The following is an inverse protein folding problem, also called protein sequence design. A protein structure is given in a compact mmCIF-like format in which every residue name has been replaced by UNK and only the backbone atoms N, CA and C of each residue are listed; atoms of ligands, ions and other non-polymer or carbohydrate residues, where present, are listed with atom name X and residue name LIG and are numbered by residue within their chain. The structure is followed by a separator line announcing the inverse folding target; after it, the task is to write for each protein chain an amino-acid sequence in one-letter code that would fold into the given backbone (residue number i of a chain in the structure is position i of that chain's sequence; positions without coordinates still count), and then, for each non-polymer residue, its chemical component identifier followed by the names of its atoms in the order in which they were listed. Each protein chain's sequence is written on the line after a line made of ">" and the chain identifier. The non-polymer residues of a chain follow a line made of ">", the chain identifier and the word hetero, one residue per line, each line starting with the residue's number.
data_IF_154416222367
#
_entry.id   IF_154416222367
#
_cell.length_a   1.000
_cell.length_b   1.000
_cell.length_c   1.000
_cell.angle_alpha   90.00
_cell.angle_beta   90.00
_cell.angle_gamma   90.00
#
_symmetry.space_group_name_H-M   'P 1'
#
loop_
_entity.id
_entity.type
_entity.pdbx_description
1 polymer ?
#
# COMPACT_ATOMS: atom_id res chain seq x y z
N UNK A 1 -5.03 16.76 -13.69
CA UNK A 1 -5.28 15.60 -13.19
C UNK A 1 -3.98 14.53 -12.58
N UNK A 2 -3.78 13.78 -10.99
CA UNK A 2 -2.78 13.24 -10.51
C UNK A 2 -3.10 12.01 -11.30
N UNK A 3 -1.62 11.05 -11.61
CA UNK A 3 -1.70 9.72 -12.22
C UNK A 3 -1.32 8.70 -11.23
N UNK A 4 -1.85 7.77 -10.48
CA UNK A 4 -1.33 6.81 -9.79
C UNK A 4 -0.15 5.82 -10.94
N UNK A 5 0.76 5.21 -10.12
CA UNK A 5 2.05 4.30 -10.22
C UNK A 5 0.74 2.81 -10.64
N UNK A 6 1.88 1.76 -11.51
CA UNK A 6 1.45 0.44 -11.86
C UNK A 6 1.70 -0.18 -10.62
N UNK A 7 1.02 -1.38 -10.87
CA UNK A 7 1.42 -2.34 -9.38
C UNK A 7 2.74 -2.48 -9.41
N UNK A 8 3.26 -2.94 -8.33
CA UNK A 8 4.63 -3.74 -7.65
C UNK A 8 3.88 -5.08 -7.43
N UNK A 9 4.21 -5.70 -8.83
CA UNK A 9 3.88 -7.15 -7.91
C UNK A 9 4.25 -7.95 -8.91
N UNK A 10 3.71 -9.88 -9.23
CA UNK A 10 5.07 -10.57 -9.59
C UNK A 10 3.82 -11.63 -9.55
N UNK A 11 3.99 -12.62 -10.59
CA UNK A 11 3.13 -14.29 -10.68
C UNK A 11 3.70 -14.61 -9.21
N UNK A 12 4.49 -14.65 -8.36
CA UNK A 12 4.58 -15.11 -6.82
C UNK A 12 3.94 -14.06 -5.87
N UNK A 13 3.18 -13.11 -6.40
CA UNK A 13 2.78 -12.11 -4.96
C UNK A 13 1.20 -12.93 -4.48
N UNK A 14 1.32 -12.94 -3.38
CA UNK A 14 0.65 -13.72 -2.27
C UNK A 14 -0.06 -12.79 -1.89
N UNK A 15 0.30 -11.87 -1.54
CA UNK A 15 -0.40 -10.58 -0.16
C UNK A 15 0.07 -9.02 -1.28
N UNK A 16 -1.06 -8.42 -1.51
CA UNK A 16 -1.25 -7.30 -2.04
C UNK A 16 -1.21 -5.86 -0.94
N UNK A 17 -0.70 -4.99 -0.88
CA UNK A 17 -0.99 -3.88 0.12
C UNK A 17 -1.12 -2.72 -0.74
N UNK A 18 -2.86 -2.43 -0.39
CA UNK A 18 -2.69 -1.09 -1.12
C UNK A 18 -3.47 0.05 -0.59
N UNK A 19 -2.41 1.48 -0.71
CA UNK A 19 -2.77 2.86 -0.15
C UNK A 19 -3.70 3.28 -0.76
N UNK A 20 -4.15 4.75 -0.64
CA UNK A 20 -5.28 5.76 -0.89
C UNK A 20 -4.54 5.85 -2.64
N UNK A 21 -3.59 7.03 -2.70
CA UNK A 21 -3.27 7.69 -3.56
C UNK A 21 -1.89 7.84 -3.21
N UNK A 22 -0.47 7.90 -4.32
CA UNK A 22 0.73 8.61 -4.01
C UNK A 22 0.97 10.01 -3.26
N UNK A 23 1.52 10.44 -2.46
CA UNK A 23 1.46 11.47 -1.85
C UNK A 23 2.24 12.59 -2.80
N UNK A 24 2.28 13.54 -2.73
CA UNK A 24 3.21 14.60 -3.26
C UNK A 24 4.88 14.28 -3.38
N UNK A 25 5.80 13.81 -2.20
CA UNK A 25 6.64 13.28 -2.24
C UNK A 25 6.72 12.01 -3.14
N UNK A 26 5.99 11.41 -3.36
CA UNK A 26 5.98 10.12 -3.85
C UNK A 26 5.82 9.87 -5.51
N UNK A 27 4.96 11.22 -5.72
CA UNK A 27 4.71 11.76 -7.48
C UNK A 27 5.90 12.35 -7.67
N UNK A 28 6.77 12.73 -6.99
CA UNK A 28 7.89 13.87 -7.57
C UNK A 28 9.07 12.62 -7.79
N UNK A 29 9.19 11.67 -6.56
CA UNK A 29 10.19 10.89 -6.72
C UNK A 29 9.88 9.31 -7.80
N UNK A 30 8.63 9.12 -8.39
CA UNK A 30 8.12 8.19 -8.75
C UNK A 30 7.62 6.93 -7.87
N UNK A 31 8.02 6.84 -6.90
CA UNK A 31 8.44 5.72 -5.78
C UNK A 31 7.34 6.01 -4.66
N UNK A 32 6.62 4.25 -4.40
CA UNK A 32 5.77 4.02 -3.34
C UNK A 32 6.25 4.43 -2.04
N UNK A 33 5.44 5.63 -1.43
CA UNK A 33 5.81 5.70 0.22
C UNK A 33 6.92 6.15 0.29
N UNK A 34 7.53 7.29 -0.74
CA UNK A 34 8.92 8.21 -1.06
C UNK A 34 9.06 9.29 0.53
N UNK A 35 7.77 9.63 1.32
CA UNK A 35 7.61 10.72 1.94
C UNK A 35 8.47 10.29 3.22
N UNK A 36 9.59 10.96 3.54
CA UNK A 36 10.74 10.05 5.11
C UNK A 36 10.27 10.27 6.26
N UNK A 37 8.91 10.58 6.42
CA UNK A 37 8.52 10.35 8.00
C UNK A 37 6.94 9.41 7.32
N UNK A 38 6.69 8.46 6.34
CA UNK A 38 6.02 7.72 6.18
C UNK A 38 6.63 6.73 6.40
N UNK A 39 5.77 5.61 7.32
CA UNK A 39 6.44 4.77 8.35
C UNK A 39 5.97 3.07 7.41
N UNK A 40 5.36 3.38 6.52
CA UNK A 40 5.71 2.18 5.31
C UNK A 40 6.62 1.04 5.84
N UNK A 41 7.81 1.83 4.93
CA UNK A 41 8.65 0.69 5.40
C UNK A 41 9.22 0.31 6.43
N UNK A 42 9.01 1.16 6.91
CA UNK A 42 9.74 0.13 8.77
C UNK A 42 8.26 -0.86 9.41
N UNK A 43 7.00 -0.29 9.27
CA UNK A 43 6.29 -0.89 9.33
C UNK A 43 6.46 -2.67 8.77
N UNK A 44 6.22 -2.72 7.07
CA UNK A 44 5.80 -3.72 6.34
C UNK A 44 7.66 -4.53 6.78
N UNK A 45 8.75 -3.91 7.10
CA UNK A 45 9.99 -4.44 7.29
C UNK A 45 10.16 -4.75 8.01
N UNK A 46 9.34 -4.53 9.43
CA UNK A 46 9.07 -5.43 10.67
C UNK A 46 8.25 -7.07 10.69
N UNK A 47 7.53 -6.34 9.63
CA UNK A 47 6.13 -7.62 9.56
C UNK A 47 7.16 -8.82 8.45
N UNK A 48 7.77 -8.10 7.46
CA UNK A 48 8.88 -9.42 7.12
C UNK A 48 10.11 -9.90 7.77
N UNK A 49 10.67 -9.22 9.08
CA UNK A 49 11.25 -9.93 9.24
C UNK A 49 12.95 -8.97 8.65
N UNK A 50 12.88 -7.96 8.41
CA UNK A 50 13.46 -6.99 7.41
C UNK A 50 13.54 -5.99 8.22
N UNK A 51 14.17 -5.60 9.25
CA UNK A 51 14.30 -4.09 10.24
C UNK A 51 15.12 -3.01 9.62
N UNK A 52 15.89 -3.49 8.73
CA UNK A 52 16.63 -2.58 7.35
C UNK A 52 16.10 -2.02 5.86
N UNK A 53 14.84 -2.76 5.96
CA UNK A 53 13.96 -2.83 4.59
C UNK A 53 14.29 -1.11 4.31
N UNK A 54 13.55 -0.11 4.89
CA UNK A 54 13.92 1.25 5.28
C UNK A 54 14.65 2.15 4.58
N UNK A 55 15.99 1.61 5.26
CA UNK A 55 17.04 2.12 4.75
C UNK A 55 17.89 1.50 3.48
N UNK A 56 17.11 0.32 2.71
CA UNK A 56 17.69 -0.08 1.25
C UNK A 56 17.21 1.68 0.54
N UNK A 57 17.52 1.08 -0.64
CA UNK A 57 17.43 1.73 -2.28
C UNK A 57 16.02 1.53 -2.37
N UNK A 58 15.55 2.10 -2.83
CA UNK A 58 14.21 2.17 -3.66
C UNK A 58 13.83 0.52 -4.02
N UNK A 59 14.36 0.27 -5.15
CA UNK A 59 14.79 -1.20 -6.04
C UNK A 59 14.86 -1.91 -5.55
N UNK A 60 15.77 -1.99 -4.63
CA UNK A 60 15.90 -2.74 -3.52
C UNK A 60 15.02 -3.35 -2.67
N UNK A 61 14.51 -2.58 -2.04
CA UNK A 61 12.90 -2.35 -1.29
C UNK A 61 12.14 -3.38 -2.41
N UNK A 62 11.86 -2.42 -3.48
CA UNK A 62 10.79 -3.74 -4.18
C UNK A 62 11.21 -5.25 -4.27
N UNK A 63 12.68 -5.42 -4.55
CA UNK A 63 12.83 -6.81 -5.01
C UNK A 63 12.68 -7.50 -3.54
N UNK A 64 12.90 -7.08 -2.26
CA UNK A 64 12.38 -7.46 -1.28
C UNK A 64 11.23 -7.83 -0.65
N UNK A 65 11.12 -6.75 -1.20
CA UNK A 65 9.13 -7.32 -0.76
C UNK A 65 8.39 -7.62 -1.97
N UNK A 66 9.14 -7.85 -2.95
CA UNK A 66 8.38 -8.93 -4.04
C UNK A 66 8.80 -10.56 -4.02
N UNK A 67 10.21 -10.66 -3.30
CA UNK A 67 10.83 -11.58 -3.06
C UNK A 67 10.24 -12.77 -1.91
N UNK A 68 9.44 -11.78 -0.62
CA UNK A 68 8.21 -12.68 0.29
C UNK A 68 6.82 -12.62 -0.42
N UNK A 69 6.95 -12.48 -1.63
CA UNK A 69 5.40 -12.79 -1.79
C UNK A 69 4.47 -11.59 -1.84
N UNK A 70 4.94 -10.27 -1.55
CA UNK A 70 4.62 -8.94 -1.49
C UNK A 70 4.33 -8.21 -2.59
N UNK A 71 2.65 -7.60 -2.31
CA UNK A 71 2.83 -6.27 -3.42
C UNK A 71 2.74 -5.02 -3.49
N UNK A 72 2.58 -4.00 -3.46
CA UNK A 72 2.57 -3.14 -3.40
C UNK A 72 1.66 -2.07 -4.50
N UNK A 73 0.40 -1.67 -4.73
CA UNK A 73 -0.02 -0.56 -5.36
C UNK A 73 -1.05 0.42 -4.63
N UNK A 74 -2.10 1.41 -5.33
CA UNK A 74 -3.20 1.65 -4.47
C UNK A 74 -4.59 1.40 -5.32
N UNK A 75 -5.44 2.20 -4.03
CA UNK A 75 -6.74 2.24 -4.73
C UNK A 75 -7.35 3.07 -5.89
N UNK A 76 -6.38 4.19 -6.03
CA UNK A 76 -7.17 5.18 -7.31
C UNK A 76 -5.87 5.01 -7.97
N UNK A 77 -6.42 4.85 -9.35
CA UNK A 77 -5.59 5.31 -10.55
C UNK A 77 -5.50 6.52 -10.92
N UNK A 78 -6.40 7.39 -10.74
CA UNK A 78 -6.07 8.63 -10.96
C UNK A 78 -7.41 9.56 -9.83
N UNK A 79 -6.70 11.17 -9.73
CA UNK A 79 -7.50 12.37 -9.13
C UNK A 79 -7.03 13.31 -9.44
N UNK A 80 -8.15 14.43 -9.15
CA UNK A 80 -7.45 15.65 -8.27
C UNK A 80 -7.07 15.91 -7.04
N UNK A 81 -6.22 16.28 -6.73
CA UNK A 81 -5.83 16.58 -4.85
C UNK A 81 -4.91 17.60 -4.78
N UNK A 82 -5.00 18.78 -4.30
CA UNK A 82 -3.94 19.70 -3.76
C UNK A 82 -3.47 19.24 -2.84
N UNK A 83 -2.16 19.54 -2.26
CA UNK A 83 -1.84 18.70 -1.65
C UNK A 83 -1.36 16.77 -1.54
N UNK A 84 -1.45 16.01 -0.15
CA UNK A 84 -1.12 15.13 0.18
C UNK A 84 -2.16 14.45 0.80
N UNK A 85 -3.17 15.29 0.99
CA UNK A 85 -4.04 14.53 2.38
C UNK A 85 -5.29 13.61 1.64
N UNK A 86 -5.59 12.55 1.87
CA UNK A 86 -6.69 12.13 1.39
C UNK A 86 -8.05 12.90 1.62
N UNK A 87 -8.00 13.21 2.27
CA UNK A 87 -9.05 14.44 2.26
C UNK A 87 -9.53 15.64 1.13
N UNK A 88 -8.56 15.88 0.61
CA UNK A 88 -8.05 16.74 -0.81
C UNK A 88 -8.43 15.76 -1.71
N UNK A 89 -8.71 14.66 -2.01
CA UNK A 89 -8.81 13.72 -3.52
C UNK A 89 -10.65 14.24 -3.71
N UNK A 90 -10.67 14.63 -5.12
CA UNK A 90 -11.98 14.62 -5.67
C UNK A 90 -11.57 13.96 -7.44
N UNK A 91 -13.06 13.96 -7.77
CA UNK A 91 -12.49 12.86 -9.18
C UNK A 91 -11.97 12.06 -8.91
N UNK A 92 -12.11 11.31 -7.90
CA UNK A 92 -11.33 9.82 -7.89
C UNK A 92 -11.77 8.91 -8.82
N UNK A 93 -10.73 8.35 -9.06
CA UNK A 93 -10.95 7.34 -10.61
C UNK A 93 -10.12 6.09 -9.87
N UNK A 94 -10.87 4.83 -9.65
CA UNK A 94 -10.34 3.03 -9.19
C UNK A 94 -9.49 2.94 -10.01
N UNK A 95 -8.74 2.11 -9.64
CA UNK A 95 -7.23 0.98 -10.23
C UNK A 95 -8.68 0.03 -10.71
N UNK A 96 -8.55 -0.67 -11.67
CA UNK A 96 -9.05 -1.76 -12.12
C UNK A 96 -8.36 -3.22 -11.40
N UNK A 97 -9.08 -3.43 -10.40
CA UNK A 97 -8.78 -4.32 -9.39
C UNK A 97 -9.30 -5.72 -10.15
N UNK A 98 -9.84 -6.23 -11.53
CA UNK A 98 -10.08 -7.95 -12.10
C UNK A 98 -8.56 -8.03 -12.48
N UNK A 99 -8.14 -6.99 -13.44
CA UNK A 99 -6.92 -7.43 -14.02
C UNK A 99 -5.59 -7.94 -12.66
N UNK A 100 -6.01 -7.80 -11.25
CA UNK A 100 -4.75 -8.31 -9.94
C UNK A 100 -4.95 -9.89 -10.57
N UNK A 101 -5.66 -10.49 -10.85
CA UNK A 101 -5.79 -12.02 -11.29
C UNK A 101 -4.90 -12.32 -12.02
N UNK A 102 -4.46 -11.42 -13.58
CA UNK A 102 -3.79 -11.37 -14.18
C UNK A 102 -2.18 -11.33 -13.44
N UNK A 103 -1.86 -10.25 -13.35
CA UNK A 103 -0.56 -9.83 -12.73
C UNK A 103 0.29 -11.03 -11.76
N UNK A 104 -0.73 -11.31 -10.91
CA UNK A 104 -0.72 -11.98 -9.71
C UNK A 104 -1.82 -12.71 -9.04
N UNK A 105 -1.25 -14.25 -9.76
CA UNK A 105 -2.71 -15.51 -10.05
C UNK A 105 -2.48 -15.90 -8.23
N UNK A 106 -1.38 -15.69 -8.14
CA UNK A 106 -1.36 -16.56 -6.36
C UNK A 106 -1.92 -15.49 -4.81
N UNK A 107 -2.17 -14.16 -5.88
CA UNK A 107 -2.79 -13.53 -4.70
C UNK A 107 -4.06 -14.06 -3.96
N UNK A 108 -4.13 -14.11 -2.97
CA UNK A 108 -5.11 -14.56 -2.10
C UNK A 108 -5.85 -13.60 -0.71
N UNK A 109 -4.40 -12.45 -0.48
CA UNK A 109 -4.99 -11.83 0.62
C UNK A 109 -4.74 -10.15 0.12
N UNK A 110 -5.84 -8.91 0.64
CA UNK A 110 -5.58 -7.45 0.25
C UNK A 110 -5.80 -6.38 1.72
N UNK A 111 -4.43 -6.05 1.44
CA UNK A 111 -4.29 -5.28 2.87
C UNK A 111 -4.65 -3.60 2.37
N UNK A 112 -5.62 -3.05 2.89
CA UNK A 112 -5.52 -1.78 3.05
C UNK A 112 -4.66 -0.55 3.73
N UNK A 113 -4.11 -0.09 3.10
CA UNK A 113 -3.46 0.84 4.19
C UNK A 113 -3.90 2.46 4.54
N UNK A 114 -4.87 2.11 5.71
CA UNK A 114 -5.51 3.28 6.05
C UNK A 114 -7.39 3.12 5.40
N UNK A 115 -7.83 4.29 6.02
CA UNK A 115 -9.38 4.01 5.83
C UNK A 115 -10.25 4.16 4.54
N UNK A 116 -9.14 5.32 3.95
CA UNK A 116 -9.72 5.98 2.51
C UNK A 116 -9.56 4.55 1.48
N UNK A 117 -8.21 3.98 1.97
CA UNK A 117 -7.81 2.88 0.89
C UNK A 117 -9.04 1.57 1.30
N UNK A 118 -9.24 1.37 2.24
CA UNK A 118 -10.35 0.59 3.47
C UNK A 118 -12.04 0.69 2.40
N UNK A 119 -12.01 1.99 1.95
CA UNK A 119 -13.28 1.94 1.46
C UNK A 119 -13.70 0.77 0.27
N UNK A 120 -12.40 0.46 -0.10
CA UNK A 120 -12.54 -0.06 -1.54
C UNK A 120 -12.56 -2.05 -0.93
N UNK A 121 -12.00 -2.05 0.30
CA UNK A 121 -12.52 -3.78 0.69
C UNK A 121 -13.96 -4.19 0.42
N UNK A 122 -14.81 -3.86 0.41
CA UNK A 122 -16.22 -4.62 0.43
C UNK A 122 -16.27 -5.22 -1.23
N UNK A 123 -15.95 -4.54 -2.37
CA UNK A 123 -15.51 -5.48 -3.64
C UNK A 123 -14.36 -6.17 -3.63
N UNK A 124 -13.55 -6.46 -3.60
CA UNK A 124 -12.72 -6.82 -3.47
C UNK A 124 -12.78 -8.24 -2.46
N UNK A 125 -13.11 -7.83 -1.35
CA UNK A 125 -13.65 -8.92 -0.35
C UNK A 125 -15.10 -10.18 -1.25
N UNK A 126 -15.75 -9.51 -2.17
CA UNK A 126 -16.69 -9.64 -2.20
C UNK A 126 -15.88 -10.42 -4.13
N UNK A 127 -15.10 -10.27 -4.72
CA UNK A 127 -14.27 -11.01 -5.37
C UNK A 127 -13.34 -12.15 -4.60
N UNK A 128 -13.41 -13.03 -3.72
CA UNK A 128 -12.88 -13.92 -2.79
C UNK A 128 -11.48 -13.43 -2.20
N UNK A 129 -10.89 -12.37 -2.23
CA UNK A 129 -9.81 -12.14 -1.36
C UNK A 129 -10.26 -11.94 0.30
N UNK A 130 -8.69 -12.66 1.07
CA UNK A 130 -9.03 -11.87 2.05
C UNK A 130 -8.45 -10.78 2.59
N UNK A 131 -9.39 -10.03 3.54
CA UNK A 131 -9.14 -8.41 3.36
C UNK A 131 -8.70 -8.31 4.57
N UNK A 132 -7.98 -7.44 4.95
CA UNK A 132 -7.25 -6.69 6.37
C UNK A 132 -7.27 -5.00 5.92
N UNK A 133 -7.69 -4.14 7.14
CA UNK A 133 -7.76 -2.86 7.14
C UNK A 133 -6.79 -2.74 8.12
N UNK A 134 -5.63 -1.98 7.92
CA UNK A 134 -4.48 -1.48 8.45
C UNK A 134 -5.11 -0.21 8.75
N UNK A 135 -4.06 0.43 9.76
CA UNK A 135 -4.07 1.63 10.18
C UNK A 135 -3.06 2.38 9.25
N UNK A 136 -3.42 3.66 8.89
CA UNK A 136 -2.24 4.52 8.01
C UNK A 136 -1.08 4.96 8.18
N UNK A 137 0.41 4.36 7.59
CA UNK A 137 1.20 4.42 7.77
C UNK A 137 2.13 5.68 7.41
N UNK A 138 1.15 6.59 7.14
CA UNK A 138 1.31 7.84 6.64
C UNK A 138 1.40 8.70 8.08
N UNK A 139 2.45 10.02 8.18
CA UNK A 139 2.63 10.54 9.07
C UNK A 139 1.51 11.61 9.89
N UNK A 140 0.42 11.91 8.92
CA UNK A 140 -1.18 12.45 8.92
C UNK A 140 -1.86 11.46 10.09
N UNK A 141 -1.59 10.43 9.93
CA UNK A 141 -2.19 9.35 11.18
C UNK A 141 -1.39 9.63 12.42
N UNK A 142 -1.07 10.88 12.74
CA UNK A 142 -0.80 10.86 14.27
C UNK A 142 -1.22 10.29 15.65
N UNK A 143 -2.57 9.67 15.49
CA UNK A 143 -3.17 9.50 16.74
C UNK A 143 -2.83 7.72 17.20
N UNK A 144 -1.87 7.02 16.64
CA UNK A 144 -1.53 5.97 16.69
C UNK A 144 0.16 6.44 16.88
N UNK A 145 0.89 5.26 17.53
CA UNK A 145 2.05 5.41 17.89
C UNK A 145 2.61 4.22 16.22
N UNK A 146 4.06 4.47 16.63
CA UNK A 146 4.64 3.81 15.38
C UNK A 146 4.24 1.83 16.25
N UNK A 147 4.54 1.56 17.66
CA UNK A 147 4.47 0.26 17.98
C UNK A 147 2.92 -0.22 17.88
N UNK A 148 1.58 0.51 18.74
CA UNK A 148 0.09 0.30 18.05
C UNK A 148 0.12 0.26 16.62
N UNK A 149 0.53 0.79 15.61
CA UNK A 149 0.35 0.66 14.41
C UNK A 149 0.85 -0.98 14.01
N UNK A 150 1.97 -1.22 14.69
CA UNK A 150 2.77 -2.54 14.15
C UNK A 150 2.09 -3.49 14.70
N UNK A 151 1.17 -3.53 15.81
CA UNK A 151 0.42 -4.22 16.30
C UNK A 151 -0.76 -4.85 15.73
N UNK A 152 -1.21 -3.82 14.66
CA UNK A 152 -2.27 -4.22 13.72
C UNK A 152 -1.41 -4.69 12.17
N UNK A 153 -0.39 -4.02 12.00
CA UNK A 153 0.47 -4.51 10.83
C UNK A 153 1.12 -6.29 10.79
N UNK A 154 1.07 -6.61 12.09
CA UNK A 154 1.65 -8.43 12.46
C UNK A 154 0.75 -8.84 12.17
N UNK A 155 -0.71 -8.55 12.16
CA UNK A 155 -1.87 -9.41 11.55
C UNK A 155 -2.11 -9.62 10.15
N UNK A 156 -0.99 -9.08 9.33
CA UNK A 156 -0.91 -9.18 7.89
C UNK A 156 -0.08 -10.76 8.01
N UNK A 157 0.95 -10.73 8.78
CA UNK A 157 1.20 -12.48 8.54
C UNK A 157 0.97 -13.09 9.80
N UNK A 158 0.44 -14.00 9.85
CA UNK A 158 -0.43 -14.83 10.96
C UNK A 158 -0.73 -16.59 9.95
#
# INVERSE_FOLDING_TARGET
>A
MLRGFPPVASPGTHTLILGSFPGEASLAAAQYYAHPRNQFWRLLGAVLGEPQLHALPYDARLARVLAHGFGIWDVLAACHREGSLDAAIRHAQPNDFASLREVAPKLTKVCFNGKTAGRFEPPIRAAGFDTLVLPSSSPANAMLSFEQKLVFWQRIVG
#
